data_IF_470930823638
#
_entry.id   IF_470930823638
#
_cell.length_a   1.000
_cell.length_b   1.000
_cell.length_c   1.000
_cell.angle_alpha   90.00
_cell.angle_beta   90.00
_cell.angle_gamma   90.00
#
_symmetry.space_group_name_H-M   'P 1'
#
loop_
_entity.id
_entity.type
_entity.pdbx_description
1 polymer ?
#
# COMPACT_ATOMS: atom_id res chain seq x y z
N UNK A 1 26.86 -25.58 -6.80
CA UNK A 1 25.15 -25.64 -7.11
C UNK A 1 25.04 -23.85 -5.39
N UNK A 2 24.49 -23.40 -6.47
CA UNK A 2 24.19 -22.10 -5.94
C UNK A 2 22.88 -22.51 -5.75
N UNK A 3 22.61 -22.17 -3.98
CA UNK A 3 21.31 -22.28 -3.57
C UNK A 3 19.85 -21.61 -4.17
N UNK A 4 19.35 -22.53 -4.63
CA UNK A 4 18.29 -22.13 -5.72
C UNK A 4 16.86 -21.61 -5.29
N UNK A 5 16.96 -21.50 -3.61
CA UNK A 5 15.97 -21.26 -2.72
C UNK A 5 15.98 -19.84 -2.67
N UNK A 6 14.89 -19.55 -2.43
CA UNK A 6 14.17 -17.82 -2.48
C UNK A 6 14.71 -17.61 -0.99
N UNK A 7 15.33 -16.77 -0.53
CA UNK A 7 15.23 -16.56 0.91
C UNK A 7 13.69 -16.07 1.59
N UNK A 8 14.18 -15.98 2.26
CA UNK A 8 12.97 -15.75 3.45
C UNK A 8 12.91 -14.18 3.65
N UNK A 9 13.82 -13.38 3.79
CA UNK A 9 13.72 -12.12 3.50
C UNK A 9 13.01 -11.80 2.36
N UNK A 10 13.22 -12.05 1.33
CA UNK A 10 12.39 -11.83 -0.38
C UNK A 10 10.48 -11.96 0.45
N UNK A 11 10.52 -12.70 0.74
CA UNK A 11 8.91 -12.86 0.80
C UNK A 11 8.31 -12.39 1.85
N UNK A 12 8.56 -12.56 3.19
CA UNK A 12 8.60 -11.61 4.55
C UNK A 12 8.94 -10.19 4.94
N UNK A 13 9.51 -9.87 3.84
CA UNK A 13 10.58 -8.64 3.69
C UNK A 13 9.31 -7.82 2.96
N UNK A 14 8.56 -8.43 2.69
CA UNK A 14 7.18 -7.57 1.95
C UNK A 14 6.42 -6.59 2.57
N UNK A 15 6.12 -7.92 3.90
CA UNK A 15 5.24 -7.44 5.27
C UNK A 15 6.21 -6.57 6.06
N UNK A 16 7.25 -6.54 6.15
CA UNK A 16 7.80 -5.97 7.07
C UNK A 16 8.83 -4.57 6.36
N UNK A 17 8.62 -4.32 5.31
CA UNK A 17 8.93 -3.17 4.05
C UNK A 17 7.52 -2.55 4.18
N UNK A 18 6.42 -3.14 4.13
CA UNK A 18 5.41 -2.56 3.79
C UNK A 18 4.71 -1.86 5.05
N UNK A 19 5.00 -2.57 6.62
CA UNK A 19 4.94 -2.33 7.97
C UNK A 19 5.38 -0.99 8.09
N UNK A 20 7.02 -0.97 7.93
CA UNK A 20 7.87 0.82 8.10
C UNK A 20 7.03 1.67 7.02
N UNK A 21 6.44 1.44 5.89
CA UNK A 21 5.79 2.76 5.40
C UNK A 21 4.53 2.76 5.46
N UNK A 22 3.80 1.86 5.90
CA UNK A 22 2.56 2.02 6.35
C UNK A 22 2.44 2.81 7.85
N UNK A 23 3.30 2.94 8.33
CA UNK A 23 3.72 3.44 9.64
C UNK A 23 4.11 4.80 9.75
N UNK A 24 4.60 5.29 8.68
CA UNK A 24 5.02 6.78 8.44
C UNK A 24 3.30 7.20 7.60
N UNK A 25 2.57 6.43 6.85
CA UNK A 25 1.63 6.82 6.40
C UNK A 25 0.38 7.13 7.62
N UNK A 26 0.82 5.92 8.31
CA UNK A 26 -0.66 6.23 10.28
C UNK A 26 -0.48 7.52 10.52
N UNK A 27 0.89 7.62 10.76
CA UNK A 27 1.53 8.73 11.36
C UNK A 27 1.02 10.42 11.37
N UNK A 28 1.65 10.04 9.50
CA UNK A 28 1.33 11.61 9.21
C UNK A 28 -0.07 11.67 8.01
N UNK A 29 -0.95 11.00 7.66
CA UNK A 29 -1.95 11.07 6.86
C UNK A 29 -3.54 12.22 7.20
N UNK A 30 -3.52 11.01 8.11
CA UNK A 30 -4.80 12.25 8.72
C UNK A 30 -4.55 13.84 9.17
N UNK A 31 -3.26 13.97 9.83
CA UNK A 31 -2.87 15.42 10.30
C UNK A 31 -2.53 15.90 8.67
N UNK A 32 -1.54 15.12 7.82
CA UNK A 32 -1.58 16.24 6.47
C UNK A 32 -2.74 15.83 5.66
N UNK A 33 -3.92 15.11 5.78
CA UNK A 33 -5.09 15.54 4.55
C UNK A 33 -5.83 17.01 5.05
N UNK A 34 -5.70 16.89 6.34
CA UNK A 34 -7.01 17.64 6.74
C UNK A 34 -5.89 19.56 6.65
N UNK A 35 -4.41 19.55 6.66
CA UNK A 35 -3.74 20.78 6.71
C UNK A 35 -3.75 21.09 4.63
N UNK A 36 -3.88 19.77 4.02
CA UNK A 36 -3.39 19.83 2.76
C UNK A 36 -5.18 20.58 1.81
N UNK A 37 -6.18 20.04 2.59
CA UNK A 37 -6.96 19.94 1.83
C UNK A 37 -7.44 21.47 1.26
N UNK A 38 -7.18 22.58 1.79
CA UNK A 38 -7.57 23.91 1.60
C UNK A 38 -6.58 24.27 0.27
N UNK A 39 -5.44 24.14 0.38
CA UNK A 39 -4.63 24.36 -0.87
C UNK A 39 -4.74 23.38 -2.13
N UNK A 40 -5.40 22.04 -2.04
CA UNK A 40 -5.54 21.08 -3.15
C UNK A 40 -7.48 21.61 -3.93
N UNK A 41 -8.17 22.22 -2.80
CA UNK A 41 -9.06 22.75 -3.67
C UNK A 41 -9.11 23.62 -4.45
N UNK A 42 -8.33 24.61 -3.75
CA UNK A 42 -7.66 25.81 -4.26
C UNK A 42 -7.03 25.83 -5.82
N UNK A 43 -6.08 24.13 -5.70
CA UNK A 43 -5.15 23.99 -7.38
C UNK A 43 -6.18 23.54 -8.12
N UNK A 44 -7.43 22.82 -7.55
CA UNK A 44 -7.99 21.68 -8.35
C UNK A 44 -9.55 22.25 -8.78
N UNK A 45 -9.92 23.22 -8.78
CA UNK A 45 -11.16 23.81 -8.44
C UNK A 45 -12.47 22.76 -9.30
N UNK A 46 -12.00 22.32 -10.12
CA UNK A 46 -12.83 21.58 -11.15
C UNK A 46 -13.29 19.71 -10.51
N UNK A 47 -12.70 19.55 -9.30
CA UNK A 47 -12.94 18.42 -8.50
C UNK A 47 -14.07 18.83 -7.43
N UNK A 48 -15.35 18.15 -7.69
CA UNK A 48 -16.58 18.33 -6.59
C UNK A 48 -16.55 18.15 -5.14
N UNK A 49 -16.91 19.29 -4.67
CA UNK A 49 -17.10 19.37 -3.23
C UNK A 49 -17.39 18.19 -2.48
N UNK A 50 -17.86 17.18 -2.66
CA UNK A 50 -17.97 16.23 -2.08
C UNK A 50 -16.92 15.28 -2.44
N UNK A 51 -15.83 15.92 -3.07
CA UNK A 51 -14.99 14.49 -3.15
C UNK A 51 -14.11 14.90 -2.03
N UNK A 52 -14.02 16.54 -2.12
CA UNK A 52 -13.16 17.11 -0.62
C UNK A 52 -13.32 16.45 0.76
N UNK A 53 -14.78 16.54 0.77
CA UNK A 53 -15.47 15.62 2.13
C UNK A 53 -14.51 14.44 2.51
N UNK A 54 -14.73 13.35 1.47
CA UNK A 54 -14.01 12.61 1.61
C UNK A 54 -12.93 12.41 2.15
N UNK A 55 -11.89 13.35 1.80
CA UNK A 55 -10.43 13.80 2.51
C UNK A 55 -10.10 13.89 3.69
N UNK A 56 -10.93 14.00 4.24
CA UNK A 56 -11.32 14.15 5.68
C UNK A 56 -11.88 12.88 6.61
N UNK A 57 -10.37 11.83 6.57
CA UNK A 57 -10.74 10.50 6.48
C UNK A 57 -10.56 10.47 8.58
N UNK A 58 -11.30 9.98 9.18
CA UNK A 58 -11.42 10.13 10.70
C UNK A 58 -9.73 9.09 11.01
N UNK A 59 -9.30 9.52 12.14
CA UNK A 59 -8.23 8.03 12.52
C UNK A 59 -8.49 7.10 12.69
N UNK A 60 -10.25 6.80 13.20
CA UNK A 60 -10.23 5.18 13.64
C UNK A 60 -11.03 4.80 12.06
N UNK A 61 -10.78 5.34 11.25
CA UNK A 61 -10.61 4.49 9.76
C UNK A 61 -9.92 4.14 8.90
N UNK A 62 -8.87 5.24 9.34
CA UNK A 62 -7.29 4.97 8.72
C UNK A 62 -6.97 3.10 9.58
N UNK A 63 -7.22 3.56 11.03
CA UNK A 63 -6.22 2.40 11.78
C UNK A 63 -7.02 1.11 11.32
N UNK A 64 -8.33 1.08 11.16
CA UNK A 64 -8.98 0.01 10.69
C UNK A 64 -8.68 -0.65 9.16
N UNK A 65 -8.88 0.58 8.46
CA UNK A 65 -8.15 0.27 7.19
C UNK A 65 -6.48 -0.55 7.10
N UNK A 66 -5.82 0.35 7.93
CA UNK A 66 -4.48 -0.35 7.61
C UNK A 66 -4.41 -1.81 8.20
N UNK A 67 -5.33 -1.65 9.49
CA UNK A 67 -5.26 -3.10 10.00
C UNK A 67 -5.97 -4.42 9.02
N UNK A 68 -6.72 -3.97 8.03
CA UNK A 68 -7.35 -5.08 7.29
C UNK A 68 -5.88 -5.06 6.01
N UNK A 69 -5.61 -4.49 5.64
CA UNK A 69 -4.25 -4.40 4.59
C UNK A 69 -3.37 -5.17 5.07
N UNK A 70 -2.53 -5.18 6.42
CA UNK A 70 -1.89 -5.75 7.18
C UNK A 70 -1.95 -7.49 7.01
N UNK A 71 -3.28 -7.63 7.54
CA UNK A 71 -3.72 -9.05 7.16
C UNK A 71 -3.59 -9.45 5.64
N UNK A 72 -3.67 -8.28 4.25
CA UNK A 72 -3.70 -9.48 3.00
C UNK A 72 -2.26 -9.22 2.64
N UNK A 73 -1.44 -8.36 3.30
CA UNK A 73 0.00 -8.16 2.55
C UNK A 73 0.55 -9.55 3.65
N UNK A 74 0.11 -10.00 4.67
CA UNK A 74 0.58 -10.79 5.39
C UNK A 74 0.49 -12.37 5.06
N UNK A 75 -1.18 -12.02 4.50
CA UNK A 75 -1.25 -13.79 3.58
C UNK A 75 -0.58 -13.60 2.26
N UNK A 76 -0.41 -12.71 1.63
CA UNK A 76 0.60 -12.75 0.42
C UNK A 76 2.11 -12.91 0.65
N UNK A 77 2.99 -12.41 2.10
CA UNK A 77 4.13 -12.62 2.25
C UNK A 77 3.99 -14.18 2.79
N UNK A 78 3.03 -14.88 3.30
CA UNK A 78 2.99 -15.95 3.53
C UNK A 78 3.06 -17.10 2.52
N UNK A 79 1.93 -16.53 1.61
CA UNK A 79 1.58 -17.52 0.07
C UNK A 79 3.10 -17.40 -0.40
N UNK A 80 3.84 -16.20 -0.68
CA UNK A 80 5.38 -16.26 -1.26
C UNK A 80 6.02 -17.38 -0.39
N UNK A 81 6.29 -17.00 1.35
CA UNK A 81 7.23 -17.91 1.84
C UNK A 81 6.81 -19.73 1.58
N UNK A 82 5.70 -19.94 1.54
CA UNK A 82 5.44 -21.04 1.14
C UNK A 82 5.06 -21.57 -0.39
N UNK A 83 5.89 -21.09 -1.39
CA UNK A 83 5.87 -21.18 -2.68
C UNK A 83 7.24 -20.84 -3.41
N UNK A 84 7.98 -20.37 -2.34
CA UNK A 84 9.26 -19.84 -3.07
C UNK A 84 9.39 -19.09 -3.55
N UNK A 85 8.41 -18.14 -3.17
CA UNK A 85 8.07 -17.07 -4.12
C UNK A 85 7.08 -17.07 -5.61
N UNK A 86 6.98 -17.95 -6.04
CA UNK A 86 6.53 -18.28 -7.04
C UNK A 86 4.85 -18.32 -7.23
N UNK A 87 3.92 -18.17 -5.43
CA UNK A 87 2.61 -17.67 -5.69
C UNK A 87 2.24 -16.47 -6.46
N UNK A 88 1.61 -16.32 -7.50
CA UNK A 88 0.76 -15.57 -8.37
C UNK A 88 0.23 -14.17 -7.33
N UNK A 89 -0.07 -14.40 -6.29
CA UNK A 89 -1.02 -13.52 -5.27
C UNK A 89 0.34 -12.71 -4.57
N UNK A 90 1.34 -13.24 -4.24
CA UNK A 90 2.75 -12.68 -3.45
C UNK A 90 3.23 -11.89 -4.58
N UNK A 91 3.29 -12.64 -6.01
CA UNK A 91 4.54 -11.67 -6.82
C UNK A 91 3.19 -10.26 -7.31
N UNK A 92 1.91 -10.32 -7.26
CA UNK A 92 0.94 -9.46 -7.65
C UNK A 92 1.16 -8.12 -6.56
N UNK A 93 1.29 -8.56 -5.52
CA UNK A 93 1.36 -7.93 -4.37
C UNK A 93 2.57 -7.12 -4.33
N UNK A 94 3.55 -8.00 -4.56
CA UNK A 94 4.94 -7.26 -4.92
C UNK A 94 4.99 -6.24 -5.50
N UNK A 95 4.02 -6.37 -7.03
CA UNK A 95 4.10 -5.56 -8.06
C UNK A 95 3.45 -4.50 -7.99
N UNK A 96 2.16 -4.16 -6.66
CA UNK A 96 1.64 -3.49 -6.25
C UNK A 96 1.95 -2.41 -5.51
N UNK A 97 2.96 -3.13 -4.42
CA UNK A 97 3.54 -2.35 -3.56
C UNK A 97 5.02 -1.51 -4.48
N UNK A 98 5.94 -2.32 -5.38
CA UNK A 98 6.61 -1.30 -6.28
C UNK A 98 5.71 -0.03 -6.82
N UNK A 99 4.43 -0.48 -7.12
CA UNK A 99 3.66 0.72 -8.60
C UNK A 99 3.65 1.65 -7.03
N UNK A 100 3.43 1.52 -5.96
CA UNK A 100 2.85 2.08 -4.88
C UNK A 100 3.65 3.38 -4.54
N UNK A 101 4.62 2.83 -4.64
CA UNK A 101 6.00 4.01 -4.05
C UNK A 101 6.02 5.02 -5.40
N UNK A 102 5.78 4.44 -6.46
CA UNK A 102 5.92 5.36 -7.93
C UNK A 102 4.88 6.23 -7.83
N UNK A 103 3.68 5.89 -7.20
CA UNK A 103 2.28 6.62 -6.77
C UNK A 103 2.51 8.23 -6.03
N UNK A 104 3.56 7.68 -4.60
CA UNK A 104 3.89 8.58 -4.14
C UNK A 104 5.01 9.37 -4.65
N UNK A 105 5.82 9.22 -5.05
CA UNK A 105 6.85 10.23 -5.81
C UNK A 105 5.97 10.93 -6.57
N UNK A 106 4.89 10.96 -7.48
CA UNK A 106 4.25 11.39 -8.25
C UNK A 106 3.35 12.17 -7.44
N UNK A 107 3.04 11.93 -6.39
CA UNK A 107 2.44 12.98 -5.33
C UNK A 107 2.95 13.62 -4.78
N UNK A 108 4.17 13.26 -4.42
CA UNK A 108 5.03 14.32 -3.96
C UNK A 108 5.46 15.66 -4.36
N UNK A 109 6.17 15.04 -6.12
CA UNK A 109 6.34 15.75 -7.07
C UNK A 109 4.88 16.64 -7.87
N UNK A 110 4.23 16.42 -7.86
CA UNK A 110 2.59 17.38 -8.01
C UNK A 110 2.49 18.34 -6.81
N UNK A 111 2.69 18.12 -5.68
CA UNK A 111 2.53 18.79 -4.52
C UNK A 111 3.82 19.53 -4.33
N UNK A 112 4.88 19.76 -5.00
CA UNK A 112 6.05 20.21 -4.93
C UNK A 112 6.52 20.28 -3.15
N UNK A 113 6.41 19.03 -2.40
CA UNK A 113 6.41 19.15 -0.75
C UNK A 113 5.85 17.80 -0.41
N UNK A 114 6.12 17.88 0.61
CA UNK A 114 5.79 16.66 1.72
C UNK A 114 4.62 15.71 1.33
N UNK A 115 4.11 14.84 1.00
CA UNK A 115 3.46 13.20 1.08
C UNK A 115 3.31 12.39 1.96
N UNK A 116 1.99 12.43 2.40
CA UNK A 116 2.45 11.40 3.26
C UNK A 116 3.10 10.02 2.89
N UNK A 117 4.45 8.76 3.24
CA UNK A 117 5.28 8.10 2.61
C UNK A 117 5.96 8.34 1.59
N UNK A 118 6.40 9.66 1.57
CA UNK A 118 7.01 10.54 0.68
C UNK A 118 8.69 9.96 0.78
N UNK A 119 9.10 9.99 2.27
CA UNK A 119 9.99 9.45 2.65
C UNK A 119 10.64 7.97 2.84
N UNK A 120 9.38 7.17 2.90
CA UNK A 120 9.84 6.07 2.73
C UNK A 120 9.31 4.95 1.72
N UNK A 121 8.73 5.54 0.43
CA UNK A 121 8.68 5.32 -0.48
C UNK A 121 10.17 4.61 -1.40
N UNK A 122 10.63 6.05 -1.49
CA UNK A 122 12.40 5.49 -1.98
C UNK A 122 13.35 5.17 -1.15
N UNK A 123 13.36 5.48 0.24
CA UNK A 123 14.15 4.67 1.05
C UNK A 123 14.26 2.97 1.58
N UNK A 124 12.99 2.54 1.28
CA UNK A 124 12.14 1.47 1.70
C UNK A 124 11.61 0.36 0.74
N UNK A 125 10.44 1.14 0.35
CA UNK A 125 9.35 0.64 -0.50
C UNK A 125 10.19 -0.13 -1.95
N UNK A 126 10.88 1.00 -2.98
CA UNK A 126 11.51 0.85 -3.96
C UNK A 126 12.74 -0.08 -3.82
N UNK A 127 13.69 0.60 -3.04
CA UNK A 127 14.50 -0.47 -2.98
C UNK A 127 13.92 -1.86 -2.54
N UNK A 128 13.67 -2.05 -1.65
CA UNK A 128 13.25 -3.64 -1.56
C UNK A 128 12.26 -4.29 -2.55
N UNK A 129 11.43 -3.45 -3.24
CA UNK A 129 11.27 -3.92 -4.40
C UNK A 129 11.80 -4.71 -5.35
N UNK A 130 12.32 -3.46 -5.84
CA UNK A 130 13.51 -4.04 -6.71
C UNK A 130 14.84 -5.49 -6.28
N UNK A 131 14.92 -4.91 -5.24
CA UNK A 131 16.23 -6.42 -5.01
C UNK A 131 14.95 -7.63 -4.74
N UNK A 132 13.40 -7.66 -4.02
CA UNK A 132 12.99 -8.88 -4.50
C UNK A 132 12.64 -9.29 -5.20
N UNK A 133 12.04 -8.54 -6.60
CA UNK A 133 12.44 -8.49 -8.06
C UNK A 133 13.48 -9.02 -8.67
N UNK A 134 14.64 -8.18 -8.28
CA UNK A 134 16.16 -9.02 -8.69
C UNK A 134 16.39 -10.78 -8.21
N UNK A 135 16.25 -10.99 -7.03
CA UNK A 135 16.31 -12.21 -6.68
C UNK A 135 15.14 -13.36 -7.09
N UNK A 136 14.04 -12.74 -6.82
CA UNK A 136 12.96 -13.83 -7.92
C UNK A 136 13.93 -14.29 -9.58
N UNK A 137 13.96 -12.89 -10.04
CA UNK A 137 14.37 -13.89 -11.35
C UNK A 137 15.80 -14.74 -11.61
N UNK A 138 16.35 -14.38 -10.10
CA UNK A 138 17.79 -14.96 -9.91
C UNK A 138 17.57 -16.33 -9.75
N UNK A 139 16.39 -16.81 -8.99
CA UNK A 139 16.30 -17.82 -8.50
C UNK A 139 15.16 -18.62 -9.59
N UNK A 140 15.18 -18.09 -10.68
CA UNK A 140 14.23 -18.15 -11.84
C UNK A 140 12.65 -18.01 -11.89
N UNK A 141 12.07 -17.39 -10.99
CA UNK A 141 10.93 -16.93 -10.40
C UNK A 141 10.67 -15.72 -11.16
N UNK A 142 10.19 -15.82 -12.57
CA UNK A 142 9.87 -14.65 -13.31
C UNK A 142 8.30 -14.85 -13.13
N UNK A 143 8.32 -12.83 -13.37
CA UNK A 143 7.31 -11.90 -14.14
C UNK A 143 6.86 -12.37 -14.86
N UNK A 144 5.90 -13.95 -14.53
CA UNK A 144 5.12 -13.75 -15.81
C UNK A 144 3.86 -12.79 -16.23
N UNK A 145 3.86 -12.21 -17.14
CA UNK A 145 2.96 -10.85 -17.31
C UNK A 145 1.64 -10.81 -16.51
N UNK A 146 0.65 -12.05 -16.38
CA UNK A 146 -0.41 -12.25 -15.81
C UNK A 146 -0.13 -11.59 -13.99
N UNK A 147 0.75 -11.81 -13.63
CA UNK A 147 1.07 -10.92 -12.32
C UNK A 147 1.27 -9.21 -12.11
N UNK A 148 1.84 -9.40 -13.45
CA UNK A 148 1.98 -7.44 -13.21
C UNK A 148 1.04 -6.87 -13.72
N UNK A 149 -0.09 -7.72 -14.77
CA UNK A 149 -1.58 -7.36 -15.04
C UNK A 149 -2.60 -7.67 -13.96
N UNK A 150 -2.42 -8.67 -12.57
CA UNK A 150 -3.21 -8.65 -11.90
C UNK A 150 -2.76 -7.96 -10.57
N UNK A 151 -1.69 -6.69 -10.52
CA UNK A 151 -1.10 -6.22 -9.53
C UNK A 151 -2.51 -4.69 -9.49
N UNK A 152 -2.73 -4.44 -10.37
CA UNK A 152 -4.18 -3.41 -10.65
C UNK A 152 -4.94 -3.55 -9.75
N UNK A 153 -5.58 -4.70 -10.63
CA UNK A 153 -6.97 -5.33 -9.91
C UNK A 153 -6.86 -5.70 -8.35
N UNK A 154 -5.79 -6.19 -8.26
CA UNK A 154 -5.71 -6.96 -6.44
C UNK A 154 -5.55 -5.54 -5.72
N UNK A 155 -4.49 -4.76 -6.08
CA UNK A 155 -4.61 -3.08 -5.40
C UNK A 155 -5.86 -2.35 -4.94
N UNK A 156 -6.71 -2.13 -6.00
CA UNK A 156 -7.85 -1.68 -6.26
C UNK A 156 -8.88 -2.38 -5.15
N UNK A 157 -9.12 -4.03 -5.58
CA UNK A 157 -9.41 -5.04 -4.54
C UNK A 157 -9.51 -4.66 -3.13
N UNK A 158 -8.22 -4.62 -3.18
CA UNK A 158 -7.75 -4.78 -1.37
C UNK A 158 -7.97 -3.10 -0.79
N UNK A 159 -7.89 -2.39 -1.59
CA UNK A 159 -8.00 -1.46 -1.17
C UNK A 159 -9.55 -1.06 -1.03
N UNK A 160 -10.47 -1.42 -1.71
CA UNK A 160 -11.85 -1.18 -1.44
C UNK A 160 -12.45 -1.88 -0.44
N UNK A 161 -12.02 -2.74 -0.13
CA UNK A 161 -11.90 -4.41 0.81
C UNK A 161 -12.06 -3.89 2.03
N UNK A 162 -10.66 -2.94 2.45
CA UNK A 162 -9.96 -2.48 3.66
C UNK A 162 -11.23 -0.74 3.77
N UNK A 163 -11.52 -0.49 2.83
CA UNK A 163 -12.31 0.97 3.32
C UNK A 163 -13.42 0.40 3.19
N UNK A 164 -14.53 -0.48 2.85
CA UNK A 164 -15.43 -0.95 2.65
C UNK A 164 -15.60 -1.64 4.49
N UNK A 165 -14.85 -2.30 5.08
CA UNK A 165 -14.48 -2.69 6.52
C UNK A 165 -14.99 -2.09 7.28
N UNK A 166 -13.63 -0.62 7.12
CA UNK A 166 -13.51 0.75 7.46
C UNK A 166 -14.75 1.50 8.24
N UNK A 167 -15.35 1.80 6.64
CA UNK A 167 -16.68 2.39 6.83
C UNK A 167 -17.65 1.50 7.54
N UNK A 168 -18.01 -0.16 7.76
CA UNK A 168 -18.77 -0.82 8.13
C UNK A 168 -18.21 -0.71 9.49
N UNK A 169 -17.45 -0.61 10.34
CA UNK A 169 -16.93 -0.71 11.68
C UNK A 169 -17.06 0.73 11.68
N UNK A 170 -16.56 1.75 11.36
CA UNK A 170 -16.85 3.30 12.19
C UNK A 170 -17.88 3.44 12.16
N UNK A 171 -19.06 3.43 11.01
CA UNK A 171 -20.27 3.96 11.07
C UNK A 171 -21.09 3.47 12.46
N UNK A 172 -20.93 2.01 12.45
CA UNK A 172 -21.14 1.12 13.82
C UNK A 172 -21.05 1.76 15.41
N UNK A 173 -19.83 2.46 15.58
CA UNK A 173 -19.26 3.13 16.46
C UNK A 173 -20.18 4.34 16.71
N UNK A 174 -20.88 5.63 16.06
CA UNK A 174 -21.27 6.40 15.97
C UNK A 174 -22.84 5.95 15.92
N UNK A 175 -23.23 5.02 16.68
CA UNK A 175 -24.86 4.91 17.08
C UNK A 175 -25.11 5.25 18.54
N UNK A 176 -26.59 5.99 18.59
CA UNK A 176 -26.65 6.62 19.96
C UNK A 176 -26.64 6.21 20.78
N UNK A 177 -25.63 6.58 21.42
CA UNK A 177 -25.49 6.28 23.03
C UNK A 177 -26.58 7.19 23.95
N UNK A 178 -27.38 6.27 23.92
CA UNK A 178 -28.98 6.36 25.05
C UNK A 178 -28.95 7.06 25.82
#
# INVERSE_FOLDING_TARGET
MADTRVPAAVTWGLFAAWAVHDLEELVTMAGWSRRARPRLEERLPWVPAHVWDRLDVPQAHVNVAIGGMAVIVAAASAAGARSGGRSGFYRAALAAFGWHAAGHLAQGALVRGYTPGLITAPLVVAPFSLWAHRRLRAAGVTAGPGSVRAAVPLAAGALAAVHGLAALVTRRRTGPTW
#
